data_IF_100014408246
#
_entry.id   IF_100014408246
#
_cell.length_a   1.000
_cell.length_b   1.000
_cell.length_c   1.000
_cell.angle_alpha   90.00
_cell.angle_beta   90.00
_cell.angle_gamma   90.00
#
_symmetry.space_group_name_H-M   'P 1'
#
loop_
_entity.id
_entity.type
_entity.pdbx_description
1 polymer ?
#
# COMPACT_ATOMS: atom_id res chain seq x y z
N UNK A 1 -12.76 18.32 -13.36
CA UNK A 1 -13.75 18.19 -14.03
C UNK A 1 -14.80 17.57 -12.76
N UNK A 2 -15.64 18.05 -11.98
CA UNK A 2 -16.80 17.61 -11.16
C UNK A 2 -17.69 16.99 -12.07
N UNK A 3 -18.22 16.04 -11.70
CA UNK A 3 -18.81 15.10 -12.78
C UNK A 3 -18.45 14.43 -13.83
N UNK A 4 -17.28 14.18 -14.26
CA UNK A 4 -17.09 13.48 -15.36
C UNK A 4 -16.84 11.80 -15.16
N UNK A 5 -17.32 11.01 -16.09
CA UNK A 5 -17.49 9.44 -16.22
C UNK A 5 -15.98 9.17 -15.50
N UNK A 6 -14.98 9.71 -15.97
CA UNK A 6 -13.48 9.38 -15.96
C UNK A 6 -12.87 9.26 -14.39
N UNK A 7 -13.81 10.64 -14.24
CA UNK A 7 -13.19 11.03 -12.39
C UNK A 7 -13.79 10.00 -11.40
N UNK A 8 -15.19 9.57 -12.35
CA UNK A 8 -15.81 8.40 -11.06
C UNK A 8 -14.89 7.03 -11.49
N UNK A 9 -14.80 6.83 -12.49
CA UNK A 9 -13.93 5.41 -12.37
C UNK A 9 -12.39 5.66 -12.05
N UNK A 10 -11.74 7.03 -12.30
CA UNK A 10 -10.12 7.12 -11.32
C UNK A 10 -10.78 6.46 -9.87
N UNK A 11 -11.77 7.49 -9.60
CA UNK A 11 -12.04 7.20 -7.83
C UNK A 11 -12.67 6.19 -7.16
N UNK A 12 -13.35 5.03 -8.38
CA UNK A 12 -13.98 3.80 -8.03
C UNK A 12 -12.43 3.02 -7.92
N UNK A 13 -11.56 3.21 -8.87
CA UNK A 13 -10.19 2.27 -9.35
C UNK A 13 -9.41 2.52 -7.80
N UNK A 14 -9.55 3.98 -7.49
CA UNK A 14 -8.59 4.14 -6.08
C UNK A 14 -9.20 3.44 -4.46
N UNK A 15 -10.22 3.61 -4.95
CA UNK A 15 -10.93 3.53 -3.28
C UNK A 15 -10.62 1.75 -3.62
N UNK A 16 -11.19 1.30 -4.50
CA UNK A 16 -11.11 -0.37 -3.96
C UNK A 16 -9.22 -1.06 -3.66
N UNK A 17 -8.94 -0.31 -4.37
CA UNK A 17 -6.94 -0.47 -4.79
C UNK A 17 -6.47 -0.02 -2.51
N UNK A 18 -6.92 1.14 -2.73
CA UNK A 18 -6.61 1.57 -1.66
C UNK A 18 -7.52 0.76 -0.13
N UNK A 19 -8.86 0.46 -0.82
CA UNK A 19 -9.56 -0.30 0.82
C UNK A 19 -8.85 -2.15 0.73
N UNK A 20 -8.80 -2.91 -0.43
CA UNK A 20 -7.81 -3.79 -0.50
C UNK A 20 -6.52 -4.15 0.62
N UNK A 21 -5.84 -2.86 0.04
CA UNK A 21 -4.46 -3.12 1.31
C UNK A 21 -4.48 -2.36 2.35
N UNK A 22 -5.67 -1.77 2.92
CA UNK A 22 -6.06 -1.28 4.03
C UNK A 22 -6.53 -2.66 4.99
N UNK A 23 -7.26 -3.61 3.93
CA UNK A 23 -8.31 -4.86 4.92
C UNK A 23 -6.88 -6.21 4.75
N UNK A 24 -5.53 -5.48 4.02
CA UNK A 24 -4.71 -6.78 3.97
C UNK A 24 -3.83 -6.51 5.15
N UNK A 25 -3.61 -5.08 5.59
CA UNK A 25 -3.02 -4.78 6.58
C UNK A 25 -3.29 -4.92 7.94
N UNK A 26 -5.00 -4.97 7.69
CA UNK A 26 -6.03 -5.36 9.22
C UNK A 26 -5.59 -6.78 9.61
N UNK A 27 -5.89 -7.34 8.17
CA UNK A 27 -5.54 -9.10 8.45
C UNK A 27 -4.49 -8.93 8.94
N UNK A 28 -3.48 -8.45 8.41
CA UNK A 28 -1.78 -9.08 8.69
C UNK A 28 -2.20 -8.93 10.11
N UNK A 29 -2.14 -7.65 10.64
CA UNK A 29 -2.48 -7.08 12.07
C UNK A 29 -2.77 -8.17 13.15
N UNK A 30 -4.04 -8.63 12.59
CA UNK A 30 -4.66 -9.27 13.62
C UNK A 30 -4.66 -10.55 13.65
N UNK A 31 -3.79 -11.06 12.62
CA UNK A 31 -3.16 -12.35 12.50
C UNK A 31 -1.49 -12.54 13.38
N UNK A 32 -1.55 -11.42 13.52
CA UNK A 32 0.18 -11.27 14.59
C UNK A 32 0.19 -11.17 15.84
N UNK A 33 -1.31 -10.41 16.16
CA UNK A 33 -1.99 -10.38 17.35
C UNK A 33 -2.41 -11.58 18.15
N UNK A 34 -3.22 -12.30 16.86
CA UNK A 34 -3.21 -13.41 17.32
C UNK A 34 -2.51 -14.62 18.22
N UNK A 35 -0.59 -14.55 16.78
CA UNK A 35 -0.35 -15.19 17.25
C UNK A 35 0.67 -15.46 18.96
N UNK A 36 1.03 -13.44 18.63
CA UNK A 36 1.96 -13.31 19.71
C UNK A 36 1.31 -13.03 21.12
N UNK A 37 -0.17 -12.38 21.15
CA UNK A 37 -0.99 -11.96 22.13
C UNK A 37 -0.72 -10.54 22.15
N UNK A 38 -0.30 -9.95 21.28
CA UNK A 38 0.37 -8.28 21.35
C UNK A 38 -0.14 -7.75 20.07
N UNK A 39 -0.13 -6.55 20.18
CA UNK A 39 -0.33 -5.30 19.89
C UNK A 39 0.83 -4.58 19.24
N UNK A 40 1.60 -5.06 19.81
CA UNK A 40 3.39 -4.20 19.36
C UNK A 40 3.92 -4.53 17.78
N UNK A 41 3.93 -3.19 17.55
CA UNK A 41 4.10 -3.02 15.77
C UNK A 41 5.90 -3.83 15.62
N UNK A 42 7.04 -3.66 16.89
CA UNK A 42 8.05 -4.45 16.99
C UNK A 42 8.30 -5.90 17.44
N UNK A 43 7.12 -6.28 17.48
CA UNK A 43 6.90 -7.72 17.57
C UNK A 43 6.35 -8.53 16.57
N UNK A 44 6.37 -8.27 15.31
CA UNK A 44 6.35 -8.65 13.72
C UNK A 44 6.86 -9.96 13.93
N UNK A 45 6.81 -11.03 13.85
CA UNK A 45 8.19 -12.03 13.91
C UNK A 45 7.77 -13.24 12.72
N UNK A 46 6.05 -13.54 12.62
CA UNK A 46 6.38 -14.63 11.20
C UNK A 46 6.58 -14.12 9.89
N UNK A 47 6.97 -14.72 9.58
CA UNK A 47 7.24 -14.46 7.63
C UNK A 47 5.94 -14.19 7.17
N UNK A 48 4.99 -14.56 7.43
CA UNK A 48 3.66 -14.85 6.22
C UNK A 48 3.09 -13.17 6.91
N UNK A 49 3.14 -12.80 7.96
CA UNK A 49 2.32 -11.60 8.32
C UNK A 49 3.01 -10.49 7.85
N UNK A 50 4.45 -10.33 7.97
CA UNK A 50 5.59 -8.98 7.52
C UNK A 50 5.15 -9.02 5.60
N UNK A 51 5.55 -10.53 5.08
CA UNK A 51 5.02 -10.59 3.30
C UNK A 51 4.10 -9.92 3.42
N UNK A 52 2.74 -9.83 3.90
CA UNK A 52 1.40 -9.53 3.71
C UNK A 52 1.53 -8.03 4.10
N UNK A 53 2.09 -7.89 5.38
CA UNK A 53 2.47 -5.93 4.96
C UNK A 53 3.04 -5.85 3.89
N UNK A 54 4.36 -5.91 3.67
CA UNK A 54 5.02 -5.48 2.98
C UNK A 54 3.96 -5.31 1.40
N UNK A 55 3.46 -6.28 0.88
CA UNK A 55 2.70 -6.42 -0.06
C UNK A 55 1.81 -5.71 0.11
N UNK A 56 1.29 -4.93 0.92
CA UNK A 56 -0.04 -4.15 1.17
C UNK A 56 0.61 -3.04 1.16
N UNK A 57 1.62 -2.45 1.48
CA UNK A 57 2.44 -1.27 1.60
C UNK A 57 2.50 -0.67 0.33
N UNK A 58 3.34 -2.32 -0.54
CA UNK A 58 4.11 -1.83 -1.88
C UNK A 58 2.35 -1.31 -2.60
N UNK A 59 1.36 -2.39 -2.59
CA UNK A 59 0.01 -1.99 -3.33
C UNK A 59 -0.33 -0.46 -2.75
N UNK A 60 -0.41 0.13 -1.50
CA UNK A 60 -0.61 1.69 -1.50
C UNK A 60 0.11 2.32 -1.95
N UNK A 61 1.86 1.87 -1.42
CA UNK A 61 2.55 3.40 -2.86
C UNK A 61 2.65 2.45 -4.34
N UNK A 62 1.72 2.34 -4.64
CA UNK A 62 1.86 1.63 -6.17
C UNK A 62 3.14 1.03 -6.80
N UNK A 63 4.08 0.60 -6.02
CA UNK A 63 5.20 -0.14 -6.43
C UNK A 63 4.97 -1.14 -7.31
N UNK A 64 5.66 -1.77 -8.04
CA UNK A 64 5.89 -3.03 -8.73
C UNK A 64 5.78 -4.28 -7.90
N UNK A 65 4.80 -4.75 -8.23
CA UNK A 65 4.04 -5.19 -9.73
C UNK A 65 2.83 -4.36 -9.87
N UNK A 66 2.04 -3.80 -8.61
CA UNK A 66 1.05 -3.36 -8.13
C UNK A 66 1.00 -1.90 -8.54
N UNK A 67 1.38 -1.02 -9.82
CA UNK A 67 1.90 0.00 -10.20
C UNK A 67 0.45 0.60 -11.13
N UNK A 68 0.07 -0.36 -11.88
CA UNK A 68 -0.91 -0.44 -12.50
C UNK A 68 -2.39 0.87 -12.59
N UNK A 69 -2.76 0.66 -11.58
CA UNK A 69 -3.18 1.61 -10.93
C UNK A 69 -3.53 3.21 -11.03
N UNK A 70 -2.34 3.31 -11.22
CA UNK A 70 -1.55 4.76 -10.66
C UNK A 70 -2.05 6.16 -11.90
N UNK A 71 -1.31 5.21 -13.56
CA UNK A 71 -1.37 5.89 -14.41
C UNK A 71 -3.37 6.62 -14.44
N UNK A 72 -3.94 5.62 -14.46
CA UNK A 72 -5.40 5.73 -15.30
C UNK A 72 -5.83 6.91 -13.80
N UNK A 73 -5.91 6.76 -12.53
CA UNK A 73 -6.12 7.39 -11.26
C UNK A 73 -5.69 9.03 -11.68
N UNK A 74 -4.29 9.04 -11.93
CA UNK A 74 -3.59 10.29 -12.50
C UNK A 74 -4.12 11.36 -13.75
N UNK A 75 -4.34 10.55 -14.39
CA UNK A 75 -5.54 10.80 -15.79
C UNK A 75 -6.52 11.14 -15.68
N UNK A 76 -7.49 10.26 -15.10
CA UNK A 76 -8.87 10.24 -14.68
C UNK A 76 -9.12 11.75 -13.55
N UNK A 77 -8.08 12.20 -12.63
CA UNK A 77 -8.12 13.31 -11.40
C UNK A 77 -7.79 14.59 -11.78
N UNK A 78 -7.77 15.39 -11.28
CA UNK A 78 -6.98 16.80 -10.92
C UNK A 78 -5.89 17.25 -11.12
N UNK A 79 -5.31 17.64 -11.78
CA UNK A 79 -3.38 18.17 -11.34
C UNK A 79 -2.87 18.33 -9.83
N UNK A 80 -4.07 19.21 -8.75
CA UNK A 80 -4.05 18.80 -7.59
C UNK A 80 -4.10 17.86 -6.49
N UNK A 81 -4.69 17.04 -7.36
CA UNK A 81 -5.61 15.44 -6.62
C UNK A 81 -4.17 14.80 -7.10
N UNK A 82 -3.84 14.45 -8.12
CA UNK A 82 -2.48 13.89 -8.72
C UNK A 82 -1.67 13.74 -8.00
N UNK A 83 -0.78 15.55 -7.82
CA UNK A 83 -0.03 16.15 -6.66
C UNK A 83 0.15 15.35 -5.35
N UNK A 84 -1.25 15.44 -4.49
CA UNK A 84 -1.85 14.95 -3.46
C UNK A 84 -1.31 13.57 -3.25
N UNK A 85 -1.94 12.70 -4.65
CA UNK A 85 -1.71 10.95 -4.83
C UNK A 85 0.03 10.77 -4.51
N UNK A 86 0.61 11.32 -5.76
CA UNK A 86 1.92 11.20 -6.13
C UNK A 86 2.92 11.43 -4.40
N UNK A 87 2.67 12.30 -4.05
CA UNK A 87 3.53 13.53 -2.54
C UNK A 87 2.50 12.53 -1.08
N UNK A 88 1.76 13.19 -1.10
CA UNK A 88 0.97 13.00 0.63
C UNK A 88 0.83 11.42 0.63
N UNK A 89 0.32 11.00 -0.40
CA UNK A 89 -0.25 9.47 0.34
C UNK A 89 0.70 8.36 0.06
N UNK A 90 2.09 8.89 0.08
CA UNK A 90 3.40 8.08 0.49
C UNK A 90 4.09 7.60 1.59
N UNK A 91 3.92 9.34 2.78
CA UNK A 91 4.64 9.58 3.48
C UNK A 91 4.05 8.14 4.29
N UNK A 92 3.12 8.06 4.68
CA UNK A 92 2.33 7.06 5.58
C UNK A 92 2.96 5.51 5.66
N UNK A 93 2.50 5.15 4.54
CA UNK A 93 3.10 4.02 4.07
C UNK A 93 4.82 3.86 4.07
N UNK A 94 5.56 4.75 3.44
CA UNK A 94 7.06 4.65 3.98
C UNK A 94 7.43 4.45 5.24
N UNK A 95 7.28 5.68 6.22
CA UNK A 95 6.64 5.68 7.56
C UNK A 95 6.43 4.29 8.44
N UNK A 96 5.66 3.59 7.80
CA UNK A 96 5.46 2.40 8.64
C UNK A 96 6.39 1.33 7.76
N UNK A 97 6.63 1.47 6.79
CA UNK A 97 8.13 0.57 6.03
C UNK A 97 9.27 0.49 7.17
N UNK A 98 9.34 1.81 7.53
CA UNK A 98 11.02 2.48 7.83
C UNK A 98 10.67 1.76 9.45
N UNK A 99 9.84 1.53 9.89
CA UNK A 99 9.55 1.23 11.38
C UNK A 99 9.99 -0.43 11.58
N UNK A 100 9.21 -0.91 10.58
CA UNK A 100 8.92 -2.41 10.28
C UNK A 100 10.25 -2.78 9.85
N UNK A 101 11.66 -2.19 9.13
CA UNK A 101 12.75 -2.21 8.28
C UNK A 101 13.44 -3.53 8.15
N UNK A 102 13.74 -4.10 9.64
CA UNK A 102 14.33 -5.00 10.19
C UNK A 102 13.32 -6.15 9.83
N UNK A 103 11.73 -6.72 9.99
CA UNK A 103 11.34 -7.45 9.95
C UNK A 103 10.65 -7.80 8.40
N UNK A 104 10.91 -6.60 7.58
CA UNK A 104 10.55 -6.38 5.97
C UNK A 104 10.77 -7.83 5.26
N UNK A 105 9.82 -8.12 4.43
CA UNK A 105 10.99 -9.17 3.25
C UNK A 105 11.47 -8.64 2.24
N UNK A 106 12.65 -8.93 2.32
CA UNK A 106 13.90 -8.23 1.65
C UNK A 106 13.83 -8.48 -0.28
N UNK A 107 13.61 -10.23 0.29
CA UNK A 107 13.32 -10.79 -1.02
C UNK A 107 12.19 -10.14 -2.16
N UNK A 108 11.06 -9.85 -1.93
CA UNK A 108 10.10 -9.37 -2.22
C UNK A 108 10.25 -7.33 -2.44
N UNK A 109 11.07 -6.83 -1.89
CA UNK A 109 11.64 -5.57 -2.37
C UNK A 109 12.47 -5.40 -3.32
N UNK A 110 13.60 -6.23 -3.05
CA UNK A 110 14.45 -6.36 -4.14
C UNK A 110 13.79 -7.24 -5.61
N UNK A 111 12.79 -7.84 -5.69
CA UNK A 111 11.73 -8.12 -6.53
C UNK A 111 10.78 -7.12 -7.41
N UNK A 112 10.89 -5.95 -6.50
CA UNK A 112 10.12 -5.06 -7.03
C UNK A 112 11.33 -4.02 -7.84
N UNK A 113 12.26 -3.71 -6.71
CA UNK A 113 12.95 -2.91 -7.48
C UNK A 113 13.49 -3.44 -8.70
N UNK A 114 13.82 -4.98 -9.21
CA UNK A 114 14.15 -5.49 -10.38
C UNK A 114 13.05 -5.50 -11.46
N UNK A 115 11.81 -5.12 -10.88
CA UNK A 115 10.73 -4.89 -11.93
C UNK A 115 10.46 -3.71 -12.45
N UNK A 116 10.80 -2.54 -11.96
CA UNK A 116 10.27 -0.83 -11.63
C UNK A 116 11.35 -0.52 -12.88
#
# INVERSE_FOLDING_TARGET
KPNHPRATEAATKYYLIQTMASTAILFAATMNAMNTSNWDMNLTTELTTTTMITMALMMKMAAAPFHFWLPDVSQGTTTMTTLTILTWQKIAPLMILLIIHNKTNITLMLFSAMLS
#
